data_IF_637805685095
#
_entry.id   IF_637805685095
#
_cell.length_a   1.000
_cell.length_b   1.000
_cell.length_c   1.000
_cell.angle_alpha   90.00
_cell.angle_beta   90.00
_cell.angle_gamma   90.00
#
_symmetry.space_group_name_H-M   'P 1'
#
loop_
_entity.id
_entity.type
_entity.pdbx_description
1 polymer ?
#
# COMPACT_ATOMS: atom_id res chain seq x y z
N UNK A 1 -4.51 -2.34 8.47
CA UNK A 1 -4.77 -2.94 7.18
C UNK A 1 -5.06 -1.34 6.34
N UNK A 2 -4.46 -1.94 5.36
CA UNK A 2 -4.82 -1.07 3.93
C UNK A 2 -5.12 -1.22 2.94
N UNK A 3 -6.71 -0.46 2.45
CA UNK A 3 -6.86 -1.18 0.94
C UNK A 3 -6.17 -0.29 0.22
N UNK A 4 -5.58 -0.68 -0.97
CA UNK A 4 -4.54 0.40 -2.02
C UNK A 4 -5.30 0.04 -3.42
N UNK A 5 -5.61 0.88 -3.66
CA UNK A 5 -6.23 1.43 -5.20
C UNK A 5 -5.45 2.13 -6.30
N UNK A 6 -4.65 1.34 -6.54
CA UNK A 6 -3.74 2.36 -7.82
C UNK A 6 -3.45 1.73 -9.35
N UNK A 7 -4.87 2.48 -10.12
CA UNK A 7 -5.11 1.72 -11.08
C UNK A 7 -3.99 2.20 -12.33
N UNK A 8 -3.00 2.68 -12.23
CA UNK A 8 -1.65 2.87 -13.31
C UNK A 8 -0.65 1.54 -12.79
N UNK A 9 -0.53 1.39 -11.67
CA UNK A 9 0.13 0.54 -11.19
C UNK A 9 0.19 -1.11 -12.07
N UNK A 10 0.55 -2.12 -12.85
CA UNK A 10 0.61 -2.83 -13.61
C UNK A 10 1.58 -3.74 -13.70
N UNK A 11 2.69 -3.39 -12.93
CA UNK A 11 3.86 -4.51 -12.52
C UNK A 11 4.05 -5.33 -11.79
N UNK A 12 3.05 -6.39 -11.01
CA UNK A 12 2.48 -7.27 -10.31
C UNK A 12 2.04 -8.09 -11.19
N UNK A 13 1.03 -7.92 -12.13
CA UNK A 13 -0.01 -8.92 -12.75
C UNK A 13 -0.42 -8.71 -14.04
N UNK A 14 0.17 -7.51 -14.85
CA UNK A 14 -0.19 -6.91 -15.94
C UNK A 14 -1.58 -6.72 -15.57
N UNK A 15 -2.43 -6.38 -14.13
CA UNK A 15 -3.53 -5.15 -14.04
C UNK A 15 -3.43 -4.62 -12.90
N UNK A 16 -4.41 -3.15 -12.89
CA UNK A 16 -4.56 -2.67 -12.03
C UNK A 16 -4.54 -2.64 -10.43
N UNK A 17 -3.53 -2.15 -9.42
CA UNK A 17 -3.47 -2.83 -8.54
C UNK A 17 -4.28 -2.92 -7.64
N UNK A 18 -5.06 -3.82 -7.28
CA UNK A 18 -6.06 -3.15 -6.38
C UNK A 18 -6.46 -4.40 -4.93
N UNK A 19 -5.70 -4.00 -3.81
CA UNK A 19 -5.22 -5.70 -2.84
C UNK A 19 -5.60 -4.68 -1.53
N UNK A 20 -5.90 -5.66 -0.92
CA UNK A 20 -5.80 -5.47 0.72
C UNK A 20 -4.26 -5.80 1.37
N UNK A 21 -3.49 -4.79 2.01
CA UNK A 21 -2.09 -4.69 2.29
C UNK A 21 -2.20 -4.54 3.74
N UNK A 22 -0.65 -5.29 4.62
CA UNK A 22 -0.59 -4.75 6.02
C UNK A 22 0.49 -3.88 6.02
N UNK A 23 0.55 -2.58 6.69
CA UNK A 23 1.92 -2.30 7.10
C UNK A 23 2.49 -2.44 8.35
N UNK A 24 3.57 -3.19 8.12
CA UNK A 24 4.25 -4.12 8.68
C UNK A 24 5.35 -3.57 8.93
N UNK A 25 6.02 -2.23 8.09
CA UNK A 25 7.32 -2.01 7.97
C UNK A 25 7.04 -0.63 7.95
N UNK A 26 8.31 0.45 7.98
CA UNK A 26 8.39 1.65 8.36
C UNK A 26 9.85 2.03 7.18
N UNK A 27 9.69 3.16 6.61
CA UNK A 27 11.31 3.93 5.80
C UNK A 27 10.72 5.28 6.03
N UNK A 28 12.49 6.01 6.46
CA UNK A 28 12.45 7.18 6.78
C UNK A 28 12.10 8.08 5.42
N UNK A 29 12.20 7.28 4.44
CA UNK A 29 11.68 8.25 2.89
C UNK A 29 10.10 7.85 3.16
N UNK A 30 9.39 7.18 3.52
CA UNK A 30 7.97 7.02 3.67
C UNK A 30 7.41 8.14 4.31
N UNK A 31 6.92 9.38 4.18
CA UNK A 31 6.27 10.29 5.00
C UNK A 31 5.01 11.16 4.19
N UNK A 32 4.53 11.55 5.12
CA UNK A 32 2.91 11.78 4.84
C UNK A 32 1.38 10.81 5.33
N UNK A 33 0.64 11.14 5.31
CA UNK A 33 -0.23 10.45 5.64
C UNK A 33 -0.94 9.47 4.58
N UNK A 34 -0.44 9.54 2.66
CA UNK A 34 -1.02 8.38 2.31
C UNK A 34 -0.15 7.90 1.50
N UNK A 35 1.20 8.08 1.78
CA UNK A 35 2.74 7.09 1.39
C UNK A 35 2.79 6.40 1.91
N UNK A 36 2.99 4.99 1.11
CA UNK A 36 3.71 3.67 1.10
C UNK A 36 4.57 3.03 0.26
N UNK A 37 5.26 2.17 0.32
CA UNK A 37 6.55 1.82 0.01
C UNK A 37 5.70 -0.08 -0.07
N UNK A 38 5.55 -0.43 -1.42
CA UNK A 38 5.27 -1.60 -1.93
C UNK A 38 6.22 -2.99 -1.95
N UNK A 39 6.14 -4.08 -0.64
CA UNK A 39 7.45 -5.21 -1.18
C UNK A 39 7.08 -5.71 -2.43
N UNK A 40 7.75 -5.86 -2.76
CA UNK A 40 7.56 -7.06 -4.18
C UNK A 40 8.06 -8.45 -3.27
N UNK A 41 8.64 -8.34 -2.48
CA UNK A 41 9.47 -9.85 -2.79
C UNK A 41 10.88 -9.64 -2.41
N UNK A 42 11.92 -10.82 -2.59
CA UNK A 42 12.94 -10.91 -3.00
C UNK A 42 13.76 -11.37 -3.84
N UNK A 43 14.48 -10.94 -4.02
CA UNK A 43 15.68 -11.39 -5.58
C UNK A 43 15.04 -10.14 -6.65
N UNK A 44 16.20 -10.98 -7.78
CA UNK A 44 16.21 -9.50 -9.01
C UNK A 44 14.61 -9.88 -9.95
N UNK A 45 14.18 -10.69 -9.48
CA UNK A 45 12.66 -10.09 -10.56
C UNK A 45 12.00 -9.58 -9.65
N UNK A 46 12.25 -9.40 -8.37
CA UNK A 46 10.85 -8.33 -7.12
C UNK A 46 11.63 -6.87 -7.15
N UNK A 47 13.29 -7.18 -7.27
CA UNK A 47 13.73 -5.72 -7.82
C UNK A 47 13.63 -5.03 -9.13
N UNK A 48 13.35 -5.64 -9.93
CA UNK A 48 12.60 -4.89 -11.40
C UNK A 48 11.25 -4.74 -11.26
N UNK A 49 10.36 -5.19 -10.82
CA UNK A 49 9.13 -4.78 -10.27
C UNK A 49 8.92 -3.45 -9.08
N UNK A 50 9.41 -3.14 -8.18
CA UNK A 50 9.73 -2.48 -7.06
C UNK A 50 10.42 -1.27 -7.85
N UNK A 51 11.38 -1.32 -8.39
CA UNK A 51 11.87 -0.61 -9.48
C UNK A 51 10.95 0.58 -10.05
N UNK A 52 10.00 0.12 -10.93
CA UNK A 52 9.32 0.83 -11.79
C UNK A 52 7.96 1.17 -10.85
N UNK A 53 7.62 1.33 -9.67
CA UNK A 53 6.60 1.21 -8.61
C UNK A 53 6.67 2.76 -8.81
N UNK A 54 5.65 3.49 -9.16
CA UNK A 54 5.92 5.59 -9.33
C UNK A 54 4.70 5.47 -9.15
N UNK A 55 3.57 5.15 -8.54
CA UNK A 55 1.91 5.59 -9.17
C UNK A 55 1.30 6.26 -7.80
N UNK A 56 0.44 6.97 -8.52
CA UNK A 56 -0.53 7.59 -7.78
C UNK A 56 -1.48 6.35 -6.67
N UNK A 57 -1.57 6.70 -5.85
CA UNK A 57 -2.95 5.45 -5.06
C UNK A 57 -4.00 6.42 -4.33
N UNK A 58 -4.73 5.47 -4.14
CA UNK A 58 -5.82 5.76 -2.94
C UNK A 58 -5.79 4.67 -1.70
N UNK A 59 -5.34 5.77 -0.84
CA UNK A 59 -5.14 4.60 0.29
C UNK A 59 -6.28 4.96 1.51
N UNK A 60 -7.21 3.56 1.64
CA UNK A 60 -8.22 2.99 2.68
C UNK A 60 -7.76 2.56 3.62
N UNK A 61 -7.38 3.32 5.08
CA UNK A 61 -7.46 2.24 5.90
C UNK A 61 -8.71 1.88 6.70
N UNK A 62 -8.60 0.29 6.90
CA UNK A 62 -9.39 -0.52 7.27
C UNK A 62 -9.58 -0.21 9.05
N UNK A 63 -10.10 0.25 9.98
CA UNK A 63 -9.71 0.73 11.34
C UNK A 63 -11.03 -0.19 12.24
N UNK A 64 -10.42 -1.00 13.50
CA UNK A 64 -11.34 -1.54 14.08
C UNK A 64 -12.67 -1.21 14.66
N UNK A 65 -13.96 -2.06 14.46
CA UNK A 65 -14.41 -1.04 14.74
C UNK A 65 -15.18 -0.51 16.40
N UNK A 66 -14.28 -1.21 17.08
CA UNK A 66 -14.27 -0.55 18.47
C UNK A 66 -13.69 0.55 18.78
N UNK A 67 -12.47 1.12 17.86
CA UNK A 67 -12.01 2.51 17.98
C UNK A 67 -12.57 3.61 17.43
N UNK A 68 -13.74 2.89 16.24
CA UNK A 68 -14.65 4.26 15.86
C UNK A 68 -15.84 4.29 16.93
N UNK A 69 -15.72 3.08 17.39
CA UNK A 69 -17.56 2.70 18.71
C UNK A 69 -17.08 3.93 20.01
N UNK A 70 -15.81 4.17 20.63
CA UNK A 70 -15.43 5.37 21.37
C UNK A 70 -15.14 6.61 20.99
N UNK A 71 -15.08 6.56 19.70
CA UNK A 71 -14.96 8.19 19.62
C UNK A 71 -16.18 8.78 19.29
N UNK A 72 -17.53 7.95 19.15
CA UNK A 72 -18.97 8.41 18.66
C UNK A 72 -19.47 8.79 20.35
N UNK A 73 -19.07 8.61 21.32
CA UNK A 73 -19.35 8.97 22.57
C UNK A 73 -19.15 10.71 23.26
#
# INVERSE_FOLDING_TARGET
PFYIDAPTLAAFDAKPFRRLMIAQDTGSAITGPARGDLFAGSGDAAGEIAGVVRNAADFYALVPRALIAGAVR
#
